data_IF_751166012009
#
_entry.id   IF_751166012009
#
_cell.length_a   1.000
_cell.length_b   1.000
_cell.length_c   1.000
_cell.angle_alpha   90.00
_cell.angle_beta   90.00
_cell.angle_gamma   90.00
#
_symmetry.space_group_name_H-M   'P 1'
#
loop_
_entity.id
_entity.type
_entity.pdbx_description
1 polymer ?
#
# COMPACT_ATOMS: atom_id res chain seq x y z
N UNK A 1 -6.70 2.80 -3.38
CA UNK A 1 -5.58 2.04 -2.54
C UNK A 1 -6.02 0.55 -2.20
N UNK A 2 -4.82 -0.26 -1.68
CA UNK A 2 -4.83 -1.59 -1.51
C UNK A 2 -5.49 -1.81 -0.06
N UNK A 3 -6.53 -2.68 0.34
CA UNK A 3 -7.33 -2.83 1.64
C UNK A 3 -6.49 -4.31 2.04
N UNK A 4 -5.53 -4.86 2.74
CA UNK A 4 -5.13 -6.01 3.15
C UNK A 4 -6.11 -6.34 4.87
N UNK A 5 -6.62 -7.65 4.54
CA UNK A 5 -7.29 -8.12 5.52
C UNK A 5 -6.59 -9.38 6.07
N UNK A 6 -6.77 -9.41 7.63
CA UNK A 6 -5.59 -10.38 8.14
C UNK A 6 -5.85 -11.77 7.46
N UNK A 7 -7.34 -12.14 7.06
CA UNK A 7 -6.85 -13.15 6.42
C UNK A 7 -6.68 -13.74 5.30
N UNK A 8 -6.10 -12.66 4.14
CA UNK A 8 -5.09 -12.31 3.34
C UNK A 8 -5.66 -12.10 2.05
N UNK A 9 -7.08 -11.76 1.88
CA UNK A 9 -7.92 -10.84 1.11
C UNK A 9 -7.56 -9.97 0.66
N UNK A 10 -7.58 -8.83 -0.34
CA UNK A 10 -6.87 -7.79 -0.32
C UNK A 10 -8.33 -7.32 -1.85
N UNK A 11 -8.71 -5.72 -1.02
CA UNK A 11 -9.79 -5.49 -1.42
C UNK A 11 -8.85 -4.01 -2.16
N UNK A 12 -9.73 -3.39 -3.13
CA UNK A 12 -9.83 -2.48 -3.95
C UNK A 12 -9.92 -0.99 -3.74
N UNK A 13 -10.29 0.09 -2.95
CA UNK A 13 -11.39 0.95 -2.71
C UNK A 13 -10.60 2.48 -3.23
N UNK A 14 -11.14 3.59 -3.03
CA UNK A 14 -10.91 4.81 -3.25
C UNK A 14 -11.51 5.77 -1.63
N UNK A 15 -10.13 6.19 -0.85
CA UNK A 15 -10.49 7.15 0.40
C UNK A 15 -11.33 7.96 -0.11
N UNK A 16 -12.55 8.28 0.89
CA UNK A 16 -13.40 8.93 0.71
C UNK A 16 -13.12 10.43 1.85
N UNK A 17 -12.94 9.99 2.91
CA UNK A 17 -12.69 10.68 4.10
C UNK A 17 -12.14 9.93 5.46
N UNK A 18 -11.17 10.94 5.71
CA UNK A 18 -10.81 10.34 7.25
C UNK A 18 -10.98 11.33 8.08
N UNK A 19 -11.71 10.93 9.45
CA UNK A 19 -12.01 11.91 10.47
C UNK A 19 -11.79 11.25 11.30
N UNK A 20 -11.04 11.87 12.36
CA UNK A 20 -10.07 11.60 13.64
C UNK A 20 -9.60 9.70 13.02
N UNK A 21 -10.55 8.73 13.86
CA UNK A 21 -9.97 7.39 14.17
C UNK A 21 -10.67 6.66 13.28
N UNK A 22 -11.77 7.50 12.42
CA UNK A 22 -12.64 6.75 11.20
C UNK A 22 -12.15 6.75 10.01
N UNK A 23 -11.90 6.07 9.01
CA UNK A 23 -12.15 6.00 7.80
C UNK A 23 -13.36 5.66 6.67
N UNK A 24 -13.37 6.20 5.82
CA UNK A 24 -14.43 5.80 4.78
C UNK A 24 -14.41 5.64 3.58
N UNK A 25 -14.63 4.71 2.99
CA UNK A 25 -13.92 4.13 1.68
C UNK A 25 -15.41 3.50 0.74
N UNK A 26 -15.34 3.97 -0.33
CA UNK A 26 -15.65 3.78 -1.54
C UNK A 26 -15.29 2.33 -2.02
N UNK A 27 -15.61 0.90 -1.83
CA UNK A 27 -14.75 0.07 -2.17
C UNK A 27 -15.20 -0.66 -4.04
N UNK A 28 -14.08 -0.88 -4.44
CA UNK A 28 -14.76 -1.38 -6.12
C UNK A 28 -16.04 -2.94 -6.02
N UNK A 29 -16.28 -2.62 -7.06
CA UNK A 29 -17.51 -3.66 -7.02
C UNK A 29 -18.49 -3.61 -5.61
N UNK A 30 -18.52 -2.80 -5.11
CA UNK A 30 -19.81 -2.51 -4.14
C UNK A 30 -20.13 -1.13 -3.84
N UNK A 31 -21.30 -0.96 -3.80
CA UNK A 31 -22.68 -0.05 -3.57
C UNK A 31 -22.59 0.67 -2.42
N UNK A 32 -22.17 0.30 -1.38
CA UNK A 32 -22.21 0.83 -0.36
C UNK A 32 -20.39 1.04 0.25
N UNK A 33 -20.38 2.33 1.20
CA UNK A 33 -19.38 2.81 1.90
C UNK A 33 -18.87 1.93 2.97
N UNK A 34 -17.85 1.31 3.05
CA UNK A 34 -16.97 0.85 4.13
C UNK A 34 -16.49 1.91 5.02
N UNK A 35 -16.75 1.47 6.40
CA UNK A 35 -16.30 2.45 6.99
C UNK A 35 -15.04 1.09 8.44
N UNK A 36 -14.31 1.89 8.48
CA UNK A 36 -12.72 1.25 9.39
C UNK A 36 -12.74 1.96 10.58
N UNK A 37 -12.00 1.40 11.94
CA UNK A 37 -12.08 2.58 12.74
C UNK A 37 -10.71 2.11 13.05
N UNK A 38 -10.20 3.06 13.78
CA UNK A 38 -8.64 3.08 14.13
C UNK A 38 -8.83 2.75 15.84
N UNK A 39 -8.90 1.54 16.52
CA UNK A 39 -8.38 1.05 17.47
C UNK A 39 -7.33 0.81 18.60
N UNK A 40 -6.51 1.22 19.35
CA UNK A 40 -5.39 0.47 19.86
C UNK A 40 -4.34 0.68 19.11
N UNK A 41 -4.33 1.66 17.67
CA UNK A 41 -3.19 1.84 16.64
C UNK A 41 -3.48 0.70 15.76
N UNK A 42 -4.64 0.05 15.41
CA UNK A 42 -5.01 -0.92 14.41
C UNK A 42 -6.26 -1.14 13.88
N UNK A 43 -6.38 -0.35 12.72
CA UNK A 43 -7.13 -0.37 11.58
C UNK A 43 -8.19 -2.03 11.76
N UNK A 44 -9.63 -1.36 11.87
CA UNK A 44 -10.70 -2.80 12.01
C UNK A 44 -11.82 -2.25 10.96
N UNK A 45 -11.72 -3.50 10.34
CA UNK A 45 -13.22 -3.28 9.32
C UNK A 45 -14.67 -3.38 10.14
N UNK A 46 -15.94 -3.59 9.18
CA UNK A 46 -17.38 -3.50 10.18
C UNK A 46 -17.58 -4.68 10.70
N UNK A 47 -16.90 -6.04 9.65
CA UNK A 47 -16.77 -7.03 10.44
C UNK A 47 -15.89 -7.75 11.55
N UNK A 48 -15.40 -6.47 11.91
CA UNK A 48 -13.89 -6.50 12.73
C UNK A 48 -12.99 -7.03 12.70
N UNK A 49 -12.73 -7.10 11.68
CA UNK A 49 -11.36 -7.90 11.10
C UNK A 49 -10.07 -6.49 10.72
N UNK A 50 -8.86 -7.25 11.34
CA UNK A 50 -7.69 -6.26 11.59
C UNK A 50 -7.44 -6.04 10.12
N UNK A 51 -7.33 -4.89 9.46
CA UNK A 51 -6.44 -4.25 8.05
C UNK A 51 -5.66 -3.53 7.88
N UNK A 52 -5.05 -3.63 7.19
CA UNK A 52 -3.77 -2.36 6.66
C UNK A 52 -4.28 -1.83 5.40
N UNK A 53 -3.48 -0.63 4.87
CA UNK A 53 -3.61 0.01 4.17
C UNK A 53 -2.46 0.21 2.95
N UNK A 54 -2.72 0.48 1.89
CA UNK A 54 -1.15 0.53 1.05
C UNK A 54 -2.00 1.82 -0.27
N UNK A 55 -1.39 2.71 -0.38
CA UNK A 55 -1.60 3.77 -1.64
C UNK A 55 -0.22 3.44 -2.56
N UNK A 56 -0.93 3.16 -3.88
CA UNK A 56 0.43 3.12 -5.09
C UNK A 56 0.75 4.85 -5.34
N UNK A 57 2.10 4.90 -4.29
CA UNK A 57 2.59 6.01 -4.72
C UNK A 57 2.70 6.63 -6.03
N UNK A 58 3.40 5.73 -6.82
CA UNK A 58 3.57 5.96 -8.47
C UNK A 58 2.39 6.69 -8.86
N UNK A 59 1.13 6.06 -8.68
CA UNK A 59 -0.10 6.09 -9.49
C UNK A 59 -0.80 7.30 -8.84
N UNK A 60 -0.71 8.12 -7.70
CA UNK A 60 -1.00 9.35 -7.38
C UNK A 60 0.34 10.26 -7.77
N UNK A 61 1.02 10.11 -8.22
CA UNK A 61 2.58 11.22 -9.00
C UNK A 61 2.44 11.37 -10.14
N UNK A 62 1.65 10.17 -11.04
CA UNK A 62 1.05 10.42 -12.60
C UNK A 62 0.05 10.94 -12.66
N UNK A 63 -0.84 11.26 -11.82
CA UNK A 63 -2.17 11.91 -11.18
C UNK A 63 -1.50 13.30 -10.87
N UNK A 64 -0.21 13.70 -10.68
CA UNK A 64 0.03 14.83 -10.22
C UNK A 64 -0.53 15.12 -8.61
N UNK A 65 -0.99 13.88 -7.91
CA UNK A 65 -1.60 14.57 -6.69
C UNK A 65 -0.81 14.41 -5.70
N UNK A 66 0.69 13.93 -5.60
CA UNK A 66 1.93 14.10 -4.94
C UNK A 66 2.80 14.90 -6.13
N UNK A 67 3.83 15.79 -5.54
CA UNK A 67 4.24 16.62 -6.28
C UNK A 67 6.27 15.74 -6.16
N UNK A 68 6.92 15.61 -6.99
CA UNK A 68 8.18 14.74 -7.42
C UNK A 68 9.37 14.81 -6.33
N UNK A 69 8.78 16.06 -5.95
CA UNK A 69 9.66 16.59 -4.78
C UNK A 69 9.67 15.85 -3.09
N UNK A 70 8.44 15.32 -3.17
CA UNK A 70 7.80 14.60 -1.50
C UNK A 70 8.36 12.96 -1.64
N UNK A 71 8.86 12.36 -3.36
CA UNK A 71 9.16 10.89 -3.15
C UNK A 71 9.96 10.73 -2.69
N UNK A 72 10.19 9.74 -1.10
CA UNK A 72 11.14 9.61 -0.47
C UNK A 72 11.90 8.24 -1.91
N UNK A 73 13.38 8.74 -1.67
CA UNK A 73 14.36 8.12 -2.21
C UNK A 73 14.26 6.78 -2.06
N UNK A 74 13.63 5.75 -2.10
CA UNK A 74 13.80 4.60 -1.86
C UNK A 74 15.18 3.70 -2.11
N UNK A 75 16.02 3.51 -1.05
CA UNK A 75 17.54 3.10 -1.12
C UNK A 75 17.43 2.08 -2.24
N UNK A 76 17.47 2.45 -3.24
CA UNK A 76 17.71 1.33 -4.72
C UNK A 76 18.76 0.29 -3.76
N UNK A 77 18.18 -1.09 -3.34
CA UNK A 77 18.92 -1.92 -2.91
C UNK A 77 20.05 -1.94 -4.62
N UNK A 78 21.10 -2.46 -4.11
CA UNK A 78 22.07 -2.03 -4.72
C UNK A 78 21.96 -3.65 -6.01
N UNK A 79 22.17 -3.30 -7.23
CA UNK A 79 22.07 -4.06 -8.20
C UNK A 79 23.29 -5.11 -7.99
N UNK A 80 22.80 -6.45 -7.22
CA UNK A 80 23.52 -8.02 -7.15
C UNK A 80 24.60 -7.59 -8.48
N UNK A 81 25.84 -7.13 -8.72
CA UNK A 81 26.93 -7.46 -9.75
C UNK A 81 26.86 -8.72 -9.86
N UNK A 82 25.91 -9.80 -10.90
CA UNK A 82 26.18 -10.75 -11.53
C UNK A 82 27.43 -11.30 -11.90
N UNK A 83 27.95 -12.25 -11.10
CA UNK A 83 29.17 -12.54 -10.47
C UNK A 83 29.08 -13.02 -11.56
N UNK A 84 30.09 -13.04 -12.78
CA UNK A 84 30.82 -13.54 -13.84
C UNK A 84 31.12 -14.97 -13.86
N UNK A 85 30.53 -16.12 -14.46
CA UNK A 85 30.71 -17.15 -14.22
C UNK A 85 32.43 -17.56 -14.76
N UNK A 86 33.07 -16.98 -15.41
CA UNK A 86 33.87 -16.77 -16.56
C UNK A 86 35.37 -17.03 -15.14
N UNK A 87 35.21 -16.40 -14.11
CA UNK A 87 36.45 -16.61 -13.60
C UNK A 87 37.34 -17.38 -13.01
N UNK A 88 36.80 -18.89 -13.15
CA UNK A 88 37.35 -20.10 -12.15
C UNK A 88 37.70 -21.08 -13.51
N UNK A 89 38.96 -20.26 -13.82
CA UNK A 89 40.43 -20.60 -14.40
C UNK A 89 41.26 -20.39 -14.84
N UNK A 90 42.15 -20.47 -13.76
CA UNK A 90 43.79 -20.84 -13.77
C UNK A 90 43.88 -20.89 -12.83
N UNK A 91 44.80 -22.20 -11.81
CA UNK A 91 45.78 -22.69 -11.63
C UNK A 91 46.89 -22.02 -12.11
#
# INVERSE_FOLDING_TARGET
MLIRYSDGRIRVGILMALTGSSLRVALKDEDDVAEYRLLSGQWISEDCEPVTFEFPLAAFQAAGIIPESQVPVLPVAPKNTLLDPAAQHLN
#
